data_IF_192686974794
#
_entry.id   IF_192686974794
#
_cell.length_a   1.000
_cell.length_b   1.000
_cell.length_c   1.000
_cell.angle_alpha   90.00
_cell.angle_beta   90.00
_cell.angle_gamma   90.00
#
_symmetry.space_group_name_H-M   'P 1'
#
loop_
_entity.id
_entity.type
_entity.pdbx_description
1 polymer ?
#
# COMPACT_ATOMS: atom_id res chain seq x y z
N UNK A 1 -51.93 -20.31 -21.79
CA UNK A 1 -51.12 -19.79 -20.97
C UNK A 1 -49.72 -19.92 -21.75
N UNK A 2 -48.86 -19.17 -22.21
CA UNK A 2 -47.56 -19.41 -23.08
C UNK A 2 -46.43 -18.94 -21.14
N UNK A 3 -45.79 -19.56 -20.56
CA UNK A 3 -44.75 -19.59 -19.87
C UNK A 3 -43.90 -18.57 -20.16
N UNK A 4 -43.21 -17.49 -20.13
CA UNK A 4 -42.20 -16.57 -20.43
C UNK A 4 -40.56 -17.48 -19.80
N UNK A 5 -40.43 -17.82 -20.57
CA UNK A 5 -38.60 -18.32 -20.02
C UNK A 5 -37.81 -17.79 -20.22
N UNK A 6 -37.36 -16.43 -19.24
CA UNK A 6 -36.33 -15.74 -19.47
C UNK A 6 -35.05 -16.45 -19.60
N UNK A 7 -34.38 -16.78 -20.60
CA UNK A 7 -32.89 -17.45 -20.28
C UNK A 7 -31.74 -16.58 -19.53
N UNK A 8 -31.98 -16.91 -17.99
CA UNK A 8 -30.93 -16.33 -17.23
C UNK A 8 -29.43 -16.20 -17.42
N UNK A 9 -29.29 -17.68 -18.48
CA UNK A 9 -27.88 -18.05 -18.95
C UNK A 9 -27.36 -16.79 -19.57
N UNK A 10 -28.41 -16.50 -20.78
CA UNK A 10 -27.48 -15.47 -21.66
C UNK A 10 -27.36 -13.96 -21.07
N UNK A 11 -27.89 -13.45 -19.62
CA UNK A 11 -27.55 -12.28 -19.25
C UNK A 11 -26.64 -12.30 -18.51
N UNK A 12 -26.23 -13.91 -18.05
CA UNK A 12 -25.23 -14.12 -17.22
C UNK A 12 -23.72 -14.22 -18.27
N UNK A 13 -23.35 -14.98 -19.01
CA UNK A 13 -22.51 -14.71 -20.00
C UNK A 13 -22.35 -13.80 -20.39
N UNK A 14 -23.29 -12.84 -21.36
CA UNK A 14 -22.59 -11.39 -21.34
C UNK A 14 -21.83 -10.47 -20.70
N UNK A 15 -22.53 -10.95 -19.44
CA UNK A 15 -22.05 -9.90 -18.22
C UNK A 15 -20.56 -9.99 -17.46
N UNK A 16 -20.09 -10.91 -17.84
CA UNK A 16 -18.89 -11.91 -17.28
C UNK A 16 -18.25 -11.96 -15.93
N UNK A 17 -19.24 -11.71 -15.01
CA UNK A 17 -19.66 -12.05 -14.00
C UNK A 17 -18.53 -13.10 -13.39
N UNK A 18 -18.35 -14.02 -14.11
CA UNK A 18 -17.68 -15.17 -13.38
C UNK A 18 -16.07 -14.90 -13.51
N UNK A 19 -15.10 -14.20 -14.67
CA UNK A 19 -13.75 -13.96 -14.92
C UNK A 19 -13.98 -12.85 -14.18
N UNK A 20 -14.50 -11.71 -13.72
CA UNK A 20 -14.85 -10.23 -12.43
C UNK A 20 -14.66 -10.97 -11.29
N UNK A 21 -15.51 -12.24 -10.41
CA UNK A 21 -15.06 -12.64 -9.38
C UNK A 21 -14.20 -13.33 -9.07
N UNK A 22 -13.35 -14.19 -9.99
CA UNK A 22 -12.16 -14.52 -9.97
C UNK A 22 -10.55 -13.55 -10.15
N UNK A 23 -11.46 -12.48 -10.59
CA UNK A 23 -10.30 -11.80 -10.30
C UNK A 23 -10.48 -10.50 -8.68
N UNK A 24 -11.52 -11.71 -8.47
CA UNK A 24 -11.41 -10.92 -6.67
C UNK A 24 -10.66 -11.79 -5.36
N UNK A 25 -10.76 -12.81 -5.98
CA UNK A 25 -10.05 -14.06 -5.18
C UNK A 25 -8.85 -13.81 -5.40
N UNK A 26 -8.16 -13.51 -6.46
CA UNK A 26 -7.23 -13.22 -6.22
C UNK A 26 -6.06 -11.89 -5.87
N UNK A 27 -6.30 -11.60 -4.70
CA UNK A 27 -6.00 -10.93 -4.21
C UNK A 27 -4.81 -9.85 -4.56
N UNK A 28 -4.41 -8.43 -5.05
CA UNK A 28 -2.70 -7.79 -5.06
C UNK A 28 -1.88 -8.57 -4.05
N UNK A 29 -2.30 -9.22 -3.24
CA UNK A 29 -1.02 -9.59 -1.90
C UNK A 29 -0.76 -10.38 -2.55
N UNK A 30 -1.29 -11.77 -2.36
CA UNK A 30 -1.06 -12.93 -2.48
C UNK A 30 0.27 -13.47 -3.92
N UNK A 31 0.02 -12.53 -5.13
CA UNK A 31 1.28 -12.87 -5.97
C UNK A 31 2.08 -11.87 -6.02
N UNK A 32 2.60 -11.07 -4.73
CA UNK A 32 3.01 -9.97 -4.16
C UNK A 32 4.17 -10.32 -3.54
N UNK A 33 3.66 -11.40 -2.67
CA UNK A 33 4.57 -12.33 -1.58
C UNK A 33 5.43 -13.45 -1.85
N UNK A 34 4.39 -14.13 -3.26
CA UNK A 34 5.36 -15.17 -3.79
C UNK A 34 6.49 -14.86 -4.37
N UNK A 35 6.57 -13.22 -5.05
CA UNK A 35 8.19 -13.04 -5.59
C UNK A 35 9.22 -12.24 -4.67
N UNK A 36 9.41 -12.73 -3.24
CA UNK A 36 9.75 -12.15 -2.23
C UNK A 36 11.45 -13.36 -2.68
N UNK A 37 12.79 -12.39 -2.88
CA UNK A 37 13.77 -12.62 -2.38
C UNK A 37 14.46 -13.31 -1.69
N UNK A 38 14.69 -14.26 -1.68
CA UNK A 38 15.71 -14.32 0.02
C UNK A 38 16.46 -13.37 0.26
N UNK A 39 16.85 -13.07 1.99
CA UNK A 39 17.18 -12.19 2.08
C UNK A 39 18.33 -11.60 1.90
N UNK A 40 19.39 -12.79 1.97
CA UNK A 40 20.70 -12.96 1.48
C UNK A 40 21.00 -12.91 -0.03
N UNK A 41 20.37 -12.75 -1.18
CA UNK A 41 20.38 -12.57 -2.35
C UNK A 41 20.32 -11.00 -2.91
N UNK A 42 18.92 -10.16 -1.31
CA UNK A 42 18.71 -8.50 -1.47
C UNK A 42 20.22 -7.89 -0.96
N UNK A 43 20.67 -8.61 0.34
CA UNK A 43 21.81 -8.05 0.99
C UNK A 43 23.22 -8.79 0.23
N UNK A 44 23.46 -9.08 -1.14
CA UNK A 44 24.30 -9.78 -1.16
C UNK A 44 25.57 -8.50 -1.58
N UNK A 45 26.22 -8.70 -0.11
CA UNK A 45 27.49 -7.83 -0.76
C UNK A 45 28.33 -7.72 -0.79
N UNK A 46 28.33 -9.09 -2.14
CA UNK A 46 29.57 -8.78 -3.36
C UNK A 46 29.24 -8.61 -4.27
N UNK A 47 27.98 -8.12 -4.32
CA UNK A 47 27.40 -7.19 -5.50
C UNK A 47 27.33 -5.95 -5.92
N UNK A 48 27.78 -5.68 -4.58
CA UNK A 48 27.42 -4.15 -4.00
C UNK A 48 29.18 -3.40 -4.98
N UNK A 49 28.74 -2.57 -6.11
CA UNK A 49 29.49 -1.72 -6.36
C UNK A 49 29.31 -0.46 -6.72
N UNK A 50 30.22 0.40 -7.34
CA UNK A 50 30.03 1.76 -7.44
C UNK A 50 29.76 1.63 -8.73
N UNK A 51 28.41 2.43 -9.15
CA UNK A 51 28.04 2.50 -10.67
C UNK A 51 29.08 3.71 -11.35
N UNK A 52 29.46 3.43 -12.33
CA UNK A 52 30.88 3.98 -13.00
C UNK A 52 29.94 5.48 -14.27
N UNK A 53 29.00 5.42 -14.41
CA UNK A 53 28.41 6.21 -15.07
C UNK A 53 26.67 6.50 -14.55
N UNK A 54 26.20 7.34 -15.18
CA UNK A 54 24.56 7.77 -14.63
C UNK A 54 23.91 6.63 -15.43
N UNK A 55 24.11 6.24 -17.10
CA UNK A 55 23.50 5.50 -17.59
C UNK A 55 23.77 4.08 -17.19
N UNK A 56 24.93 3.73 -16.30
CA UNK A 56 24.80 2.78 -15.48
C UNK A 56 24.14 2.90 -14.26
N UNK A 57 23.74 3.60 -13.67
CA UNK A 57 22.84 3.83 -12.27
C UNK A 57 21.34 3.72 -12.85
N UNK A 58 21.03 4.12 -14.13
CA UNK A 58 19.67 4.00 -14.35
C UNK A 58 19.41 2.64 -15.03
N UNK A 59 20.51 2.06 -15.67
CA UNK A 59 19.79 0.18 -15.88
C UNK A 59 20.03 -0.41 -14.89
N UNK A 60 20.85 -0.20 -14.09
CA UNK A 60 20.75 -0.92 -12.55
C UNK A 60 19.71 -0.33 -11.89
N UNK A 61 19.32 0.49 -11.73
CA UNK A 61 17.60 0.80 -10.78
C UNK A 61 16.42 0.68 -11.97
N UNK A 62 16.07 0.18 -13.19
CA UNK A 62 15.17 -0.10 -14.17
C UNK A 62 14.76 -1.62 -13.46
N UNK A 63 16.74 -2.64 -13.58
CA UNK A 63 16.18 -4.02 -13.38
C UNK A 63 15.73 -4.18 -12.18
N UNK A 64 16.82 -3.54 -11.21
CA UNK A 64 16.96 -4.02 -9.74
C UNK A 64 15.43 -3.67 -9.19
N UNK A 65 14.41 -2.78 -9.49
CA UNK A 65 13.17 -2.51 -9.19
C UNK A 65 12.17 -3.25 -9.54
N UNK A 66 12.37 -4.00 -10.81
CA UNK A 66 11.57 -5.02 -11.27
C UNK A 66 11.96 -6.29 -10.15
N UNK A 67 13.11 -6.77 -10.13
CA UNK A 67 13.78 -7.89 -9.32
C UNK A 67 13.39 -8.11 -8.31
N UNK A 68 13.67 -6.68 -7.43
CA UNK A 68 13.32 -6.96 -5.80
C UNK A 68 12.26 -6.12 -5.81
N UNK A 69 11.36 -5.79 -6.65
CA UNK A 69 9.60 -5.36 -6.26
C UNK A 69 9.16 -5.59 -5.02
N UNK A 70 9.25 -7.27 -4.49
CA UNK A 70 8.54 -7.43 -3.15
C UNK A 70 9.37 -6.92 -1.73
N UNK A 71 10.57 -7.01 -2.32
CA UNK A 71 11.53 -7.21 -0.79
C UNK A 71 11.32 -5.31 -0.48
N UNK A 72 11.51 -4.59 -2.03
CA UNK A 72 10.99 -3.02 -1.46
C UNK A 72 10.01 -2.96 -1.28
N UNK A 73 8.68 -3.56 -1.56
CA UNK A 73 7.18 -3.32 -0.87
C UNK A 73 7.52 -3.63 0.61
N UNK A 74 7.95 -4.47 1.26
CA UNK A 74 8.63 -4.67 2.52
C UNK A 74 9.36 -3.43 2.94
N UNK A 75 9.90 -2.73 2.64
CA UNK A 75 10.91 -2.30 3.35
C UNK A 75 9.84 -1.34 2.90
N UNK A 76 9.58 -0.69 2.42
CA UNK A 76 8.26 0.80 2.61
C UNK A 76 7.17 0.34 3.71
N UNK A 77 6.91 -0.76 3.50
CA UNK A 77 5.86 -1.53 4.79
C UNK A 77 6.59 -1.13 6.32
N UNK A 78 7.83 -1.80 6.18
CA UNK A 78 8.38 -1.86 7.63
C UNK A 78 8.39 0.07 8.23
N UNK A 79 9.12 0.80 6.84
CA UNK A 79 8.82 2.39 6.84
C UNK A 79 7.75 2.70 7.15
N UNK A 80 6.73 2.55 6.90
CA UNK A 80 5.70 3.03 7.11
C UNK A 80 5.13 2.93 8.40
N UNK A 81 5.56 1.48 8.96
CA UNK A 81 5.17 1.28 10.28
C UNK A 81 5.82 1.81 11.22
N UNK A 82 7.03 2.00 10.85
CA UNK A 82 8.06 2.88 12.03
C UNK A 82 7.54 3.91 11.91
N UNK A 83 7.09 4.95 10.66
CA UNK A 83 7.30 6.86 10.79
C UNK A 83 5.63 6.57 11.37
N UNK A 84 4.75 6.03 11.32
CA UNK A 84 3.45 5.74 12.80
C UNK A 84 3.56 5.22 13.90
N UNK A 85 4.67 4.34 14.53
CA UNK A 85 5.58 4.28 16.14
C UNK A 85 6.05 5.64 16.47
N UNK A 86 6.53 6.45 15.79
CA UNK A 86 7.74 7.72 16.01
C UNK A 86 6.89 8.34 16.19
N UNK A 87 5.47 8.57 15.63
CA UNK A 87 4.41 9.87 15.50
C UNK A 87 3.47 9.59 16.01
N UNK A 88 3.28 9.40 17.43
CA UNK A 88 2.34 8.69 18.29
C UNK A 88 0.83 9.19 18.28
N UNK A 89 1.15 10.78 18.45
CA UNK A 89 -0.16 11.30 17.77
C UNK A 89 -0.61 11.82 16.72
N UNK A 90 -0.07 11.27 15.42
CA UNK A 90 -0.15 10.59 13.97
C UNK A 90 -1.13 9.37 14.32
N UNK A 91 -0.22 8.48 14.77
CA UNK A 91 -1.29 7.55 15.09
C UNK A 91 -2.25 7.31 16.07
N UNK A 92 -2.56 8.04 16.82
CA UNK A 92 -3.81 8.46 17.70
C UNK A 92 -4.69 9.07 16.71
N UNK A 93 -4.54 9.67 16.08
CA UNK A 93 -5.25 10.64 15.38
C UNK A 93 -6.14 9.63 13.95
N UNK A 94 -5.29 8.90 13.65
CA UNK A 94 -5.73 8.02 12.56
C UNK A 94 -6.43 6.61 13.24
N UNK A 95 -5.92 6.44 14.59
CA UNK A 95 -6.97 5.20 14.84
C UNK A 95 -8.52 5.78 15.75
N UNK A 96 -8.16 7.07 15.57
CA UNK A 96 -9.01 8.29 16.70
C UNK A 96 -10.29 8.29 15.36
N UNK A 97 -10.19 8.72 13.82
CA UNK A 97 -11.09 9.20 12.54
C UNK A 97 -11.20 7.44 12.62
N UNK A 98 -10.30 6.28 12.11
CA UNK A 98 -11.23 5.38 11.84
C UNK A 98 -12.43 5.15 12.78
N UNK A 99 -11.77 4.71 13.96
CA UNK A 99 -12.39 4.18 14.97
C UNK A 99 -13.83 4.63 15.24
N UNK A 100 -13.87 5.89 15.26
CA UNK A 100 -14.76 7.06 15.09
C UNK A 100 -15.82 6.78 14.00
N UNK A 101 -15.62 7.37 12.25
CA UNK A 101 -15.97 6.49 11.54
C UNK A 101 -16.83 5.30 11.69
N UNK A 102 -16.11 4.24 12.22
CA UNK A 102 -16.38 2.71 12.35
C UNK A 102 -17.91 2.93 13.68
N UNK A 103 -17.63 3.31 14.40
CA UNK A 103 -18.47 3.76 15.20
C UNK A 103 -19.80 4.24 15.21
N UNK A 104 -19.41 5.23 14.28
CA UNK A 104 -20.82 5.88 14.18
C UNK A 104 -21.33 5.91 12.88
N UNK A 105 -20.40 4.76 11.64
CA UNK A 105 -21.29 3.96 10.53
C UNK A 105 -21.95 2.76 11.49
N UNK A 106 -21.51 2.34 12.27
CA UNK A 106 -22.73 0.56 12.94
C UNK A 106 -23.78 1.77 13.47
N UNK A 107 -23.98 2.70 13.94
CA UNK A 107 -25.14 3.53 14.17
C UNK A 107 -26.72 3.36 13.07
N UNK A 108 -25.84 3.48 11.76
CA UNK A 108 -26.99 3.09 10.71
C UNK A 108 -27.69 4.72 10.85
N UNK A 109 -27.48 5.49 10.65
CA UNK A 109 -28.27 6.93 11.10
C UNK A 109 -28.89 7.13 12.20
N UNK A 110 -28.94 6.13 13.26
CA UNK A 110 -29.75 6.44 14.93
C UNK A 110 -28.74 7.40 15.56
N UNK A 111 -29.68 8.23 16.75
CA UNK A 111 -28.93 8.85 17.69
C UNK A 111 -27.91 7.86 18.53
N UNK A 112 -26.84 8.27 19.13
CA UNK A 112 -25.85 7.35 19.84
C UNK A 112 -26.87 8.05 21.22
N UNK A 113 -27.32 6.76 21.86
CA UNK A 113 -28.11 6.81 23.13
C UNK A 113 -27.26 6.16 24.22
N UNK A 114 -26.09 6.75 24.62
CA UNK A 114 -25.51 5.92 25.99
C UNK A 114 -26.04 6.26 27.62
N UNK A 115 -26.96 5.25 27.75
CA UNK A 115 -28.18 5.83 29.23
C UNK A 115 -28.34 6.94 28.94
N UNK A 116 -27.86 8.39 29.58
CA UNK A 116 -28.57 9.49 29.68
C UNK A 116 -27.91 10.27 28.76
N UNK A 117 -26.92 10.05 28.23
CA UNK A 117 -26.18 10.98 27.15
C UNK A 117 -26.92 10.30 25.40
N UNK A 118 -27.74 11.39 25.04
CA UNK A 118 -28.09 11.20 23.82
C UNK A 118 -27.24 12.22 22.73
N UNK A 119 -26.50 11.95 21.58
CA UNK A 119 -26.11 12.73 20.78
C UNK A 119 -26.49 12.24 19.29
N UNK A 120 -26.38 13.50 18.63
CA UNK A 120 -27.38 13.13 17.01
C UNK A 120 -26.00 12.78 16.68
N UNK A 121 -26.30 11.73 14.94
CA UNK A 121 -25.04 10.90 14.28
C UNK A 121 -24.17 12.70 13.38
N UNK A 122 -25.52 13.95 13.27
CA UNK A 122 -24.58 14.81 13.03
C UNK A 122 -23.51 15.50 13.98
N UNK A 123 -23.95 15.53 15.41
CA UNK A 123 -22.81 16.19 16.45
C UNK A 123 -21.95 15.04 16.66
N UNK A 124 -21.61 13.30 16.41
CA UNK A 124 -20.81 13.03 16.19
C UNK A 124 -19.81 13.11 15.38
N UNK A 125 -20.30 13.17 14.21
CA UNK A 125 -19.42 13.60 13.08
C UNK A 125 -18.50 14.98 12.99
N UNK A 126 -19.45 15.84 13.52
CA UNK A 126 -18.82 17.88 13.77
C UNK A 126 -18.02 17.17 15.04
N UNK A 127 -18.30 16.54 15.93
CA UNK A 127 -16.97 16.19 17.22
C UNK A 127 -16.02 15.77 16.99
N UNK A 128 -16.09 14.39 15.93
CA UNK A 128 -15.25 13.74 15.23
C UNK A 128 -14.29 14.83 14.49
N UNK A 129 -14.62 15.60 13.66
CA UNK A 129 -14.02 16.48 12.64
C UNK A 129 -12.99 17.96 14.04
N UNK A 130 -13.95 18.09 14.74
CA UNK A 130 -13.43 19.47 15.86
C UNK A 130 -11.88 18.35 16.59
N UNK A 131 -12.04 17.26 16.54
CA UNK A 131 -10.98 16.62 17.52
C UNK A 131 -10.19 16.40 16.65
N UNK A 132 -10.46 15.58 15.71
CA UNK A 132 -9.16 15.17 14.43
C UNK A 132 -8.47 16.15 13.41
N UNK A 133 -9.04 17.55 13.45
CA UNK A 133 -8.63 18.35 12.65
C UNK A 133 -7.46 18.94 13.64
N UNK A 134 -7.73 19.56 14.55
CA UNK A 134 -6.41 20.55 15.44
C UNK A 134 -5.71 19.32 15.85
N UNK A 135 -5.50 18.42 16.22
CA UNK A 135 -4.75 16.76 16.25
C UNK A 135 -4.18 16.78 15.04
N UNK A 136 -4.76 16.45 13.96
CA UNK A 136 -4.33 16.04 12.75
C UNK A 136 -3.26 17.35 12.38
N UNK A 137 -3.38 18.36 12.49
CA UNK A 137 -2.53 19.60 12.11
C UNK A 137 -1.12 19.68 13.41
N UNK A 138 -1.09 19.04 14.36
CA UNK A 138 -0.12 19.29 15.47
C UNK A 138 0.16 18.09 14.95
N UNK A 139 0.00 16.75 14.86
CA UNK A 139 0.88 15.67 14.24
C UNK A 139 1.56 15.78 13.03
N UNK A 140 1.32 16.72 12.24
CA UNK A 140 2.09 17.03 10.76
C UNK A 140 2.31 16.05 10.08
N UNK A 141 1.16 15.46 9.61
CA UNK A 141 0.83 14.36 8.83
C UNK A 141 2.01 14.40 7.45
N UNK A 142 1.75 15.16 7.10
CA UNK A 142 2.71 16.33 5.33
C UNK A 142 4.41 15.86 5.62
N UNK A 143 4.64 16.14 7.29
CA UNK A 143 6.28 15.78 7.54
C UNK A 143 6.21 14.24 7.23
N UNK A 144 5.91 13.86 8.11
CA UNK A 144 5.53 12.46 8.15
C UNK A 144 5.58 11.65 6.51
N UNK A 145 4.76 12.22 6.22
CA UNK A 145 4.63 11.32 4.35
C UNK A 145 6.06 11.75 3.75
N UNK A 146 6.45 12.92 4.06
CA UNK A 146 7.71 13.85 3.13
C UNK A 146 8.98 13.00 3.58
N UNK A 147 8.90 12.30 5.22
CA UNK A 147 9.67 11.48 5.61
C UNK A 147 9.96 10.57 4.86
N UNK A 148 8.71 9.55 4.93
CA UNK A 148 8.14 8.35 4.24
C UNK A 148 9.30 8.28 2.61
N UNK A 149 8.58 9.39 1.99
CA UNK A 149 9.17 8.91 0.43
C UNK A 149 10.33 9.29 0.79
N UNK A 150 10.72 9.87 1.44
CA UNK A 150 12.16 10.18 1.49
C UNK A 150 13.09 9.06 1.74
N UNK A 151 12.49 8.90 3.10
CA UNK A 151 13.54 7.31 3.49
C UNK A 151 13.27 6.36 2.60
N UNK A 152 12.07 6.06 2.25
CA UNK A 152 12.11 4.71 1.30
C UNK A 152 12.54 5.35 -0.30
N UNK A 153 12.51 6.24 -0.60
CA UNK A 153 13.16 7.32 -2.06
C UNK A 153 14.64 6.48 -1.75
N UNK A 154 15.31 6.90 -0.69
CA UNK A 154 16.67 7.17 -0.57
C UNK A 154 17.50 5.33 -0.44
N UNK A 155 16.51 4.84 0.33
CA UNK A 155 16.70 3.28 0.15
C UNK A 155 16.64 2.32 -0.30
N UNK A 156 15.22 2.82 -1.01
CA UNK A 156 14.96 1.54 -2.25
C UNK A 156 15.92 2.20 -3.55
N UNK A 157 16.00 3.41 -3.76
CA UNK A 157 17.21 3.89 -5.00
C UNK A 157 18.36 3.92 -4.81
N UNK A 158 18.58 3.88 -3.38
CA UNK A 158 20.09 3.77 -3.11
C UNK A 158 20.27 2.40 -3.23
N UNK A 159 19.70 1.12 -2.75
CA UNK A 159 20.20 -0.34 -2.96
C UNK A 159 20.43 -0.44 -4.52
N UNK A 160 19.22 0.34 -5.23
CA UNK A 160 18.70 -0.80 -6.58
C UNK A 160 20.06 -0.18 -7.44
N UNK A 161 20.83 0.98 -7.18
CA UNK A 161 22.04 1.73 -8.10
C UNK A 161 23.07 1.36 -7.89
N UNK A 162 23.34 0.77 -6.64
CA UNK A 162 24.75 0.32 -5.98
C UNK A 162 24.40 -1.53 -6.41
N UNK A 163 23.11 -2.55 -6.81
CA UNK A 163 23.39 -3.09 -6.73
C UNK A 163 24.00 -3.93 -8.39
N UNK A 164 24.58 -4.39 -8.53
CA UNK A 164 25.47 -5.41 -10.01
C UNK A 164 23.45 -6.25 -10.48
N UNK A 165 23.42 -6.30 -11.64
CA UNK A 165 22.77 -6.61 -12.36
C UNK A 165 23.61 -8.12 -12.87
N UNK A 166 23.17 -9.43 -12.54
CA UNK A 166 23.63 -10.37 -12.71
C UNK A 166 24.11 -10.58 -14.22
N UNK A 167 25.34 -10.99 -14.07
CA UNK A 167 26.67 -11.21 -15.56
C UNK A 167 25.15 -11.61 -16.59
N UNK A 168 24.62 -12.89 -16.49
CA UNK A 168 23.94 -13.50 -17.29
C UNK A 168 23.36 -12.82 -18.50
N UNK A 169 22.65 -11.51 -17.68
CA UNK A 169 21.99 -10.39 -18.15
C UNK A 169 22.77 -9.29 -19.47
N UNK A 170 24.08 -9.03 -18.56
CA UNK A 170 25.18 -8.42 -19.78
C UNK A 170 25.93 -9.27 -20.88
N UNK A 171 25.59 -10.42 -20.69
CA UNK A 171 25.93 -11.66 -22.17
C UNK A 171 24.98 -11.22 -22.99
N UNK A 172 23.51 -11.41 -22.88
CA UNK A 172 21.95 -11.37 -23.36
C UNK A 172 21.98 -10.17 -24.35
N UNK A 173 22.79 -9.05 -24.08
CA UNK A 173 22.42 -7.69 -24.49
C UNK A 173 23.38 -7.65 -25.17
N UNK A 174 24.40 -8.18 -25.45
CA UNK A 174 25.75 -8.68 -26.19
C UNK A 174 25.56 -9.62 -27.55
N UNK A 175 24.58 -10.34 -27.76
CA UNK A 175 24.31 -11.36 -28.68
C UNK A 175 23.32 -11.01 -29.65
N UNK A 176 23.11 -9.34 -29.94
CA UNK A 176 22.60 -8.82 -31.56
C UNK A 176 23.58 -8.11 -32.09
#
# INVERSE_FOLDING_TARGET
>A
MSRIQIPLDLITSRLNLGERFQGLRAGPLSGRFSNLRPISEFFDFKRLSKPANFAEVQSRVNYNLGHFSSNYAVLFLMLSIYALLTNWLLLFDIIFVIGGMFLISKLDGRDLEIGTFKATTSQLWTGLLVVSIPIGLIASPFSTLLWLIGASGASILGHASFMDKPIDEAFSGEAV
#
